data_IF_421326521005
#
_entry.id   IF_421326521005
#
_cell.length_a   1.000
_cell.length_b   1.000
_cell.length_c   1.000
_cell.angle_alpha   90.00
_cell.angle_beta   90.00
_cell.angle_gamma   90.00
#
_symmetry.space_group_name_H-M   'P 1'
#
loop_
_entity.id
_entity.type
_entity.pdbx_description
1 polymer ?
#
# COMPACT_ATOMS: atom_id res chain seq x y z
N UNK A 1 46.64 -10.30 10.73
CA UNK A 1 45.67 -10.35 11.23
C UNK A 1 45.16 -11.68 11.59
N UNK A 2 44.62 -11.59 12.62
CA UNK A 2 44.00 -13.38 12.83
C UNK A 2 42.32 -13.32 12.52
N UNK A 3 42.42 -14.36 11.78
CA UNK A 3 41.04 -15.52 11.31
C UNK A 3 39.92 -15.00 12.61
N UNK A 4 39.93 -14.84 13.15
CA UNK A 4 39.05 -14.78 14.80
C UNK A 4 38.10 -13.41 14.44
N UNK A 5 38.56 -12.65 14.12
CA UNK A 5 38.22 -11.26 14.04
C UNK A 5 37.12 -10.82 12.88
N UNK A 6 37.72 -12.17 11.36
CA UNK A 6 36.37 -11.60 10.54
C UNK A 6 35.36 -12.73 10.53
N UNK A 7 35.46 -13.80 11.41
CA UNK A 7 34.37 -14.65 11.63
C UNK A 7 33.60 -13.46 12.37
N UNK A 8 33.74 -12.92 13.62
CA UNK A 8 32.65 -12.84 14.71
C UNK A 8 31.84 -11.54 13.89
N UNK A 9 32.70 -10.54 12.84
CA UNK A 9 31.94 -9.78 12.03
C UNK A 9 30.75 -10.28 10.81
N UNK A 10 31.06 -11.16 10.59
CA UNK A 10 30.32 -11.65 9.40
C UNK A 10 28.73 -12.63 11.18
N UNK A 11 29.34 -13.03 11.81
CA UNK A 11 28.12 -13.47 12.81
C UNK A 11 27.19 -12.27 13.22
N UNK A 12 27.73 -11.06 13.49
CA UNK A 12 27.43 -10.01 14.29
C UNK A 12 26.19 -9.81 13.28
N UNK A 13 26.61 -9.50 11.98
CA UNK A 13 25.86 -9.05 10.68
C UNK A 13 24.81 -9.88 10.55
N UNK A 14 24.70 -11.17 10.32
CA UNK A 14 23.94 -12.12 10.24
C UNK A 14 22.56 -12.00 11.43
N UNK A 15 22.94 -11.98 12.73
CA UNK A 15 22.43 -11.66 13.78
C UNK A 15 21.08 -10.61 13.95
N UNK A 16 21.81 -9.50 13.02
CA UNK A 16 21.27 -8.18 13.12
C UNK A 16 20.41 -8.04 12.21
N UNK A 17 20.35 -9.08 11.13
CA UNK A 17 19.88 -9.46 10.11
C UNK A 17 18.30 -9.95 10.45
N UNK A 18 18.55 -11.21 11.02
CA UNK A 18 17.92 -12.08 11.22
C UNK A 18 16.73 -11.58 12.38
N UNK A 19 17.47 -10.73 13.49
CA UNK A 19 16.76 -9.87 14.74
C UNK A 19 15.66 -8.68 13.71
N UNK A 20 16.07 -8.34 12.82
CA UNK A 20 15.02 -7.26 12.21
C UNK A 20 13.71 -7.78 11.60
N UNK A 21 13.81 -9.07 11.01
CA UNK A 21 12.93 -10.10 10.41
C UNK A 21 11.83 -10.32 10.88
N UNK A 22 12.81 -10.60 12.79
CA UNK A 22 11.71 -11.18 13.93
C UNK A 22 10.52 -10.21 14.29
N UNK A 23 11.11 -9.21 14.26
CA UNK A 23 10.28 -8.00 15.30
C UNK A 23 9.13 -7.09 14.14
N UNK A 24 9.54 -7.39 12.47
CA UNK A 24 8.32 -7.16 11.70
C UNK A 24 7.33 -8.50 11.60
N UNK A 25 7.99 -9.56 11.30
CA UNK A 25 7.58 -10.71 11.45
C UNK A 25 6.11 -10.57 12.95
N UNK A 26 6.76 -11.16 14.11
CA UNK A 26 6.28 -10.60 15.44
C UNK A 26 4.87 -10.10 15.46
N UNK A 27 5.18 -8.64 14.78
CA UNK A 27 4.15 -7.66 14.52
C UNK A 27 2.83 -7.93 13.47
N UNK A 28 3.51 -8.21 12.50
CA UNK A 28 2.44 -9.05 11.18
C UNK A 28 1.75 -10.10 12.16
N UNK A 29 2.31 -11.40 13.00
CA UNK A 29 1.51 -12.11 13.15
C UNK A 29 0.91 -12.21 14.66
N UNK A 30 1.11 -10.86 15.29
CA UNK A 30 -0.18 -10.11 16.06
C UNK A 30 -1.30 -9.53 16.05
N UNK A 31 -0.95 -8.77 14.15
CA UNK A 31 -2.20 -8.09 13.43
C UNK A 31 -2.97 -9.26 13.49
N UNK A 32 -2.78 -10.23 12.69
CA UNK A 32 -3.05 -11.48 11.94
C UNK A 32 -4.00 -12.66 13.01
N UNK A 33 -3.20 -12.41 13.82
CA UNK A 33 -4.35 -13.03 15.53
C UNK A 33 -5.20 -12.10 15.70
N UNK A 34 -5.47 -10.61 15.27
CA UNK A 34 -6.55 -9.70 16.03
C UNK A 34 -5.93 -9.05 17.28
N UNK A 35 -4.92 -9.37 17.59
CA UNK A 35 -4.50 -8.44 18.95
C UNK A 35 -4.02 -7.65 18.06
N UNK A 36 -4.50 -6.20 18.06
CA UNK A 36 -3.99 -4.76 17.19
C UNK A 36 -3.43 -4.48 18.01
N UNK A 37 -4.43 -4.20 19.81
CA UNK A 37 -3.77 -3.34 20.13
C UNK A 37 -2.19 -3.74 20.99
N UNK A 38 -1.67 -4.92 20.87
CA UNK A 38 -0.52 -5.37 21.39
C UNK A 38 0.32 -5.26 20.16
N UNK A 39 -0.19 -5.00 19.02
CA UNK A 39 0.82 -4.87 17.46
C UNK A 39 1.39 -3.73 17.64
N UNK A 40 0.09 -2.71 17.84
CA UNK A 40 0.17 -1.10 18.21
C UNK A 40 1.54 -0.94 18.88
N UNK A 41 1.37 -1.87 20.35
CA UNK A 41 2.47 -1.27 21.19
C UNK A 41 3.81 -1.42 20.88
N UNK A 42 3.82 -2.56 20.12
CA UNK A 42 5.47 -3.37 19.89
C UNK A 42 5.96 -2.65 18.50
N UNK A 43 4.88 -2.67 17.69
CA UNK A 43 5.33 -1.28 16.28
C UNK A 43 5.69 0.13 17.40
N UNK A 44 5.49 0.49 17.92
CA UNK A 44 5.90 1.56 17.84
C UNK A 44 7.16 1.73 18.90
N UNK A 45 7.46 0.61 19.87
CA UNK A 45 8.84 0.55 20.38
C UNK A 45 9.51 0.06 19.63
N UNK A 46 9.56 -0.60 18.65
CA UNK A 46 10.21 -0.93 17.17
C UNK A 46 10.31 -0.02 16.74
N UNK A 47 9.76 0.88 16.20
CA UNK A 47 9.97 2.58 15.54
C UNK A 47 10.72 3.55 16.73
N UNK A 48 10.18 3.49 17.47
CA UNK A 48 11.35 4.17 18.25
C UNK A 48 12.55 3.79 18.60
N UNK A 49 12.85 2.85 18.27
CA UNK A 49 14.62 2.67 17.96
C UNK A 49 14.74 2.58 16.33
N UNK A 50 14.08 2.26 15.68
CA UNK A 50 14.67 2.17 14.06
C UNK A 50 13.22 3.12 13.67
N UNK A 51 13.16 4.29 13.64
CA UNK A 51 12.15 5.36 12.83
C UNK A 51 12.38 5.70 11.30
N UNK A 52 13.20 4.79 10.61
CA UNK A 52 13.48 5.01 9.08
C UNK A 52 12.97 3.60 8.83
N UNK A 53 12.73 2.31 9.47
CA UNK A 53 12.60 0.99 9.25
C UNK A 53 11.56 0.43 8.12
N UNK A 54 11.96 0.27 6.90
CA UNK A 54 10.93 0.22 5.65
C UNK A 54 9.41 -0.77 5.95
N UNK A 55 9.77 -1.81 6.52
CA UNK A 55 8.63 -2.91 6.99
C UNK A 55 8.24 -2.43 7.96
N UNK A 56 8.65 -1.73 9.36
CA UNK A 56 7.86 -1.22 10.81
C UNK A 56 6.41 -0.23 10.26
N UNK A 57 7.34 0.95 9.05
CA UNK A 57 6.81 1.96 8.56
C UNK A 57 5.19 1.39 7.49
N UNK A 58 5.39 0.57 7.10
CA UNK A 58 4.82 -0.17 6.42
C UNK A 58 3.57 -0.51 6.89
N UNK A 59 4.01 -1.38 7.92
CA UNK A 59 2.86 -2.09 9.06
C UNK A 59 2.67 -0.75 9.96
N UNK A 60 2.71 -0.26 10.11
CA UNK A 60 1.73 1.58 10.63
C UNK A 60 1.15 1.90 9.80
N UNK A 61 1.23 2.18 8.21
CA UNK A 61 0.48 2.49 7.29
C UNK A 61 -0.71 1.48 7.20
N UNK A 62 -0.38 0.06 7.51
CA UNK A 62 -1.83 -0.76 7.34
C UNK A 62 -2.59 -0.97 8.50
N UNK A 63 -1.97 -0.83 9.54
CA UNK A 63 -2.61 -0.42 10.92
C UNK A 63 -3.52 0.72 10.80
N UNK A 64 -2.63 1.64 10.39
CA UNK A 64 -3.65 2.82 10.47
C UNK A 64 -5.04 2.96 9.29
N UNK A 65 -4.33 2.54 8.69
CA UNK A 65 -5.66 2.08 7.32
C UNK A 65 -6.59 1.05 7.95
N UNK A 66 -6.61 0.47 8.47
CA UNK A 66 -7.60 -0.69 9.59
C UNK A 66 -7.83 0.22 10.06
N UNK A 67 -7.88 0.79 10.91
CA UNK A 67 -8.09 1.30 12.12
C UNK A 67 -9.22 2.79 11.29
N UNK A 68 -8.92 2.85 10.12
CA UNK A 68 -9.85 4.36 9.48
C UNK A 68 -9.09 5.29 9.68
N UNK A 69 -7.55 5.96 10.35
CA UNK A 69 -6.65 7.13 10.14
C UNK A 69 -6.75 6.53 8.66
N UNK A 70 -7.45 7.33 7.97
CA UNK A 70 -6.62 7.04 6.63
C UNK A 70 -6.09 8.46 6.37
N UNK A 71 -5.99 9.99 6.69
CA UNK A 71 -5.05 10.63 6.53
C UNK A 71 -3.52 10.54 7.07
N UNK A 72 -3.66 9.75 8.35
CA UNK A 72 -2.37 9.33 8.76
C UNK A 72 -1.91 8.20 8.06
N UNK A 73 -2.80 7.36 7.64
CA UNK A 73 -2.03 6.24 6.68
C UNK A 73 -1.23 6.90 5.29
N UNK A 74 -1.88 7.63 4.65
CA UNK A 74 -1.71 8.55 3.60
C UNK A 74 -0.69 9.04 3.68
N UNK A 75 -0.06 9.71 4.79
CA UNK A 75 1.00 10.85 5.05
C UNK A 75 2.29 9.65 5.29
N UNK A 76 1.92 8.62 5.75
CA UNK A 76 3.20 7.44 6.55
C UNK A 76 3.61 6.78 5.09
N UNK A 77 2.42 6.38 4.00
CA UNK A 77 2.92 6.10 2.81
C UNK A 77 3.69 6.82 1.57
N UNK A 78 3.36 8.14 1.75
CA UNK A 78 3.72 9.04 1.04
C UNK A 78 5.31 9.01 1.20
N UNK A 79 5.31 9.00 2.96
CA UNK A 79 6.81 9.39 3.23
C UNK A 79 7.86 8.12 3.14
N UNK A 80 6.61 6.87 2.95
CA UNK A 80 8.16 5.52 2.55
C UNK A 80 7.63 5.69 0.75
N UNK A 81 7.31 6.39 0.43
CA UNK A 81 7.45 6.35 -1.34
C UNK A 81 8.21 7.18 -1.63
N UNK A 82 8.86 8.42 -0.55
CA UNK A 82 9.56 9.23 -1.40
C UNK A 82 11.25 8.72 -0.46
N UNK A 83 11.45 8.08 0.66
CA UNK A 83 12.57 7.50 1.46
C UNK A 83 12.71 6.24 0.68
N UNK A 84 12.07 5.32 -0.16
CA UNK A 84 12.07 4.87 -0.58
C UNK A 84 11.15 3.78 -2.27
N UNK A 85 11.61 4.41 -3.18
CA UNK A 85 10.79 4.74 -4.48
C UNK A 85 10.47 3.29 -4.99
N UNK A 86 11.49 2.67 -4.64
CA UNK A 86 11.73 1.14 -5.09
C UNK A 86 10.71 -0.12 -4.79
N UNK A 87 10.00 0.21 -3.72
CA UNK A 87 9.08 -0.51 -3.05
C UNK A 87 7.58 -0.03 -3.51
N UNK A 88 7.37 -1.10 -4.20
CA UNK A 88 5.93 -1.13 -4.82
C UNK A 88 4.50 -0.95 -4.05
N UNK A 89 4.46 -1.62 -3.07
CA UNK A 89 3.40 -1.91 -2.24
C UNK A 89 3.11 -0.55 -1.46
N UNK A 90 3.69 0.16 -1.16
CA UNK A 90 3.19 1.58 -0.31
C UNK A 90 2.77 2.49 -1.80
N UNK A 91 3.14 2.76 -2.90
CA UNK A 91 2.27 2.57 -4.12
C UNK A 91 0.61 2.36 -4.22
N UNK A 92 0.64 0.91 -3.93
CA UNK A 92 -0.34 0.28 -3.95
C UNK A 92 -1.34 1.08 -2.90
N UNK A 93 -0.91 0.81 -1.82
CA UNK A 93 -1.47 0.83 -0.58
C UNK A 93 -2.59 2.84 -0.82
N UNK A 94 -1.29 3.13 -1.54
CA UNK A 94 -1.50 5.02 -1.36
C UNK A 94 -2.63 5.00 -2.51
N UNK A 95 -2.75 3.86 -3.70
CA UNK A 95 -3.80 3.86 -3.98
C UNK A 95 -5.25 3.36 -4.00
N UNK A 96 -5.10 2.65 -3.08
CA UNK A 96 -6.61 1.97 -2.46
C UNK A 96 -7.48 3.31 -1.77
N UNK A 97 -6.20 3.77 -0.73
CA UNK A 97 -6.29 4.76 -0.04
C UNK A 97 -7.43 6.35 -0.71
N UNK A 98 -6.41 6.52 -1.91
CA UNK A 98 -7.00 7.86 -2.89
C UNK A 98 -8.46 7.01 -3.67
N UNK A 99 -8.07 6.05 -3.72
CA UNK A 99 -9.57 5.60 -4.87
C UNK A 99 -10.64 5.59 -3.39
N UNK A 100 -10.70 4.94 -2.27
CA UNK A 100 -11.19 5.43 -1.68
C UNK A 100 -12.05 6.62 -1.42
N UNK A 101 -11.14 7.56 -1.31
CA UNK A 101 -11.93 8.93 -1.13
C UNK A 101 -12.56 9.89 -2.97
N UNK A 102 -12.27 9.01 -3.67
CA UNK A 102 -12.70 9.51 -4.94
C UNK A 102 -11.91 9.77 -6.06
N UNK A 103 -10.40 9.66 -5.67
CA UNK A 103 -8.99 10.31 -5.73
C UNK A 103 -8.66 9.83 -7.10
N UNK A 104 -9.47 9.38 -8.32
CA UNK A 104 -9.31 8.24 -9.24
C UNK A 104 -7.70 8.31 -9.59
N UNK A 105 -7.30 9.88 -10.16
CA UNK A 105 -6.05 10.54 -10.66
C UNK A 105 -5.44 9.92 -10.19
N UNK A 106 -5.22 10.61 -8.81
CA UNK A 106 -4.34 9.87 -7.81
C UNK A 106 -3.57 8.95 -7.35
N UNK A 107 -5.38 7.60 -7.52
CA UNK A 107 -5.18 6.52 -7.52
C UNK A 107 -3.63 5.72 -8.63
N UNK A 108 -4.88 6.14 -9.89
CA UNK A 108 -3.77 5.78 -11.49
C UNK A 108 -2.42 6.27 -10.90
N UNK A 109 -1.84 7.68 -11.24
CA UNK A 109 -0.74 8.05 -10.80
C UNK A 109 0.01 6.75 -9.59
N UNK A 110 -0.43 6.45 -9.05
CA UNK A 110 0.06 5.75 -7.58
C UNK A 110 0.39 4.75 -8.20
N UNK A 111 -0.41 3.89 -8.59
CA UNK A 111 0.00 2.16 -9.15
C UNK A 111 0.62 2.17 -10.27
N UNK A 112 0.47 3.32 -11.28
CA UNK A 112 1.94 3.24 -12.20
C UNK A 112 3.20 3.56 -11.70
N UNK A 113 3.64 4.22 -10.95
CA UNK A 113 4.43 4.06 -10.04
C UNK A 113 4.94 2.70 -9.30
N UNK A 114 3.87 2.18 -9.00
CA UNK A 114 4.25 0.82 -8.27
C UNK A 114 4.26 -0.32 -9.25
N UNK A 115 3.94 -0.32 -10.31
CA UNK A 115 4.17 -0.75 -11.90
C UNK A 115 5.36 -0.74 -12.52
N UNK A 116 5.90 0.39 -12.29
CA UNK A 116 7.35 0.92 -12.36
C UNK A 116 8.45 0.27 -11.86
N UNK A 117 8.17 0.38 -10.65
CA UNK A 117 8.88 0.12 -9.37
C UNK A 117 8.80 -1.50 -9.50
N UNK A 118 7.94 -2.34 -9.64
CA UNK A 118 7.45 -3.35 -9.60
C UNK A 118 6.51 -3.92 -11.06
N UNK A 119 7.28 -4.32 -12.19
CA UNK A 119 6.80 -4.76 -13.63
C UNK A 119 5.60 -6.21 -13.47
N UNK A 120 6.00 -6.87 -12.30
CA UNK A 120 5.25 -8.37 -12.20
C UNK A 120 4.44 -8.13 -10.81
N UNK A 121 4.02 -6.88 -10.65
CA UNK A 121 3.13 -6.92 -9.55
C UNK A 121 1.76 -6.77 -9.89
N UNK A 122 1.05 -8.32 -10.08
CA UNK A 122 0.11 -8.73 -10.53
C UNK A 122 -1.34 -7.39 -9.95
N UNK A 123 -1.49 -7.43 -8.31
CA UNK A 123 -2.54 -6.80 -7.83
C UNK A 123 -2.58 -5.43 -8.10
N UNK A 124 -1.18 -4.87 -8.24
CA UNK A 124 -1.41 -3.21 -9.24
C UNK A 124 -2.01 -2.83 -9.79
N UNK A 125 -1.47 -4.09 -11.26
CA UNK A 125 -2.51 -4.14 -12.68
C UNK A 125 -4.00 -4.27 -12.01
N UNK A 126 -4.51 -5.33 -11.11
CA UNK A 126 -5.87 -5.31 -11.14
C UNK A 126 -6.26 -4.04 -10.44
N UNK A 127 -5.93 -3.33 -9.26
CA UNK A 127 -6.35 -2.31 -8.80
C UNK A 127 -6.01 -0.66 -10.41
N UNK A 128 -5.68 -1.27 -11.22
CA UNK A 128 -5.54 -0.12 -11.98
C UNK A 128 -6.53 0.07 -12.93
N UNK A 129 -6.88 -1.26 -12.99
CA UNK A 129 -8.08 -1.56 -13.76
C UNK A 129 -9.41 -1.36 -13.64
N UNK A 130 -9.53 -1.49 -11.76
CA UNK A 130 -10.53 -0.81 -11.27
C UNK A 130 -10.35 0.40 -11.24
N UNK A 131 -9.30 1.06 -11.31
CA UNK A 131 -9.57 2.72 -11.35
C UNK A 131 -9.70 2.96 -12.62
N UNK A 132 -8.91 2.37 -13.67
CA UNK A 132 -9.87 2.97 -15.38
C UNK A 132 -11.26 2.50 -14.98
N UNK A 133 -11.93 1.65 -14.75
CA UNK A 133 -13.46 1.26 -15.00
C UNK A 133 -14.22 2.38 -13.71
N UNK A 134 -13.30 2.98 -12.86
CA UNK A 134 -13.89 4.20 -12.35
C UNK A 134 -14.13 5.49 -12.99
N UNK A 135 -12.69 6.21 -13.20
CA UNK A 135 -12.44 6.64 -14.64
C UNK A 135 -13.70 7.18 -15.40
N UNK A 136 -13.30 5.60 -16.05
CA UNK A 136 -14.42 5.40 -17.52
C UNK A 136 -16.00 5.61 -16.77
N UNK A 137 -16.24 5.27 -16.23
CA UNK A 137 -17.43 5.50 -15.27
C UNK A 137 -17.74 7.20 -15.10
N UNK A 138 -16.99 8.11 -14.48
CA UNK A 138 -17.00 9.24 -14.45
C UNK A 138 -17.31 9.59 -15.70
N UNK A 139 -16.79 9.43 -16.81
CA UNK A 139 -16.21 9.95 -17.73
C UNK A 139 -17.79 9.99 -18.68
N UNK A 140 -18.42 8.62 -18.85
CA UNK A 140 -19.58 8.48 -19.56
C UNK A 140 -20.96 9.28 -18.54
N UNK A 141 -20.90 9.24 -16.96
CA UNK A 141 -21.43 9.97 -16.32
C UNK A 141 -21.82 11.80 -16.71
N UNK A 142 -20.28 12.04 -16.90
CA UNK A 142 -20.39 13.14 -17.37
C UNK A 142 -21.13 13.69 -19.10
N UNK A 143 -20.66 12.51 -19.86
CA UNK A 143 -21.62 12.20 -21.20
C UNK A 143 -22.95 12.32 -21.15
N UNK A 144 -23.60 11.99 -20.15
CA UNK A 144 -25.23 11.87 -20.41
C UNK A 144 -25.14 12.97 -19.71
N UNK A 145 -24.59 13.93 -18.45
CA UNK A 145 -25.21 15.24 -18.23
C UNK A 145 -25.13 15.72 -19.26
N UNK A 146 -23.93 15.66 -20.36
CA UNK A 146 -23.92 17.12 -21.50
C UNK A 146 -24.83 16.37 -23.07
N UNK A 147 -24.99 15.07 -22.60
CA UNK A 147 -25.81 14.33 -23.95
C UNK A 147 -27.27 13.64 -23.38
N UNK A 148 -27.83 13.99 -22.50
CA UNK A 148 -28.65 13.27 -22.05
C UNK A 148 -29.93 12.07 -22.79
N UNK A 149 -29.88 12.23 -24.00
CA UNK A 149 -30.44 11.69 -25.42
C UNK A 149 -29.73 10.39 -25.98
N UNK A 150 -28.92 10.04 -25.27
CA UNK A 150 -27.94 9.45 -26.00
C UNK A 150 -28.31 8.09 -25.10
N UNK A 151 -28.80 6.93 -26.07
CA UNK A 151 -28.93 5.50 -25.76
C UNK A 151 -28.11 4.52 -25.24
N UNK A 152 -26.76 4.73 -25.96
CA UNK A 152 -26.02 4.02 -25.43
C UNK A 152 -24.88 4.36 -24.25
N UNK A 153 -25.26 5.17 -23.34
CA UNK A 153 -24.44 5.47 -22.07
C UNK A 153 -25.03 4.93 -21.03
N UNK A 154 -26.40 4.68 -20.95
CA UNK A 154 -26.98 3.85 -19.76
C UNK A 154 -26.20 2.21 -19.34
N UNK A 155 -26.19 1.47 -20.67
CA UNK A 155 -25.57 0.54 -20.92
C UNK A 155 -24.11 0.00 -20.63
N UNK A 156 -23.43 1.28 -20.75
CA UNK A 156 -21.96 1.25 -20.53
C UNK A 156 -22.02 1.87 -18.61
N UNK A 157 -22.51 2.28 -18.56
CA UNK A 157 -22.47 2.80 -16.59
C UNK A 157 -23.06 1.66 -15.89
N UNK A 158 -23.75 0.70 -16.70
CA UNK A 158 -24.37 -0.33 -15.97
C UNK A 158 -23.57 -1.53 -16.00
N UNK A 159 -22.80 -1.65 -17.00
CA UNK A 159 -21.34 -2.79 -17.36
C UNK A 159 -20.40 -2.62 -16.15
N UNK A 160 -20.22 -1.16 -16.07
CA UNK A 160 -19.07 -0.96 -15.21
C UNK A 160 -19.34 -0.93 -13.32
N UNK A 161 -20.86 -0.64 -13.33
CA UNK A 161 -21.02 -0.73 -11.24
C UNK A 161 -20.90 -1.87 -11.02
N UNK A 162 -20.29 -2.97 -11.68
CA UNK A 162 -20.18 -4.48 -11.24
C UNK A 162 -18.43 -4.50 -10.48
N UNK A 163 -17.67 -3.65 -11.25
CA UNK A 163 -16.61 -4.14 -11.45
C UNK A 163 -15.24 -4.03 -10.18
N UNK A 164 -15.97 -3.14 -9.10
CA UNK A 164 -15.06 -2.05 -8.37
C UNK A 164 -15.04 -3.31 -7.18
N UNK A 165 -13.48 -3.49 -7.09
CA UNK A 165 -12.67 -4.18 -5.39
C UNK A 165 -11.33 -3.70 -5.39
N UNK A 166 -10.79 -2.75 -5.26
CA UNK A 166 -9.42 -2.00 -5.43
C UNK A 166 -8.74 -3.29 -3.50
N UNK A 167 -7.71 -3.72 -4.09
CA UNK A 167 -7.15 -4.77 -2.91
C UNK A 167 -5.95 -3.56 -2.56
N UNK A 168 -5.87 -3.48 -1.33
CA UNK A 168 -4.71 -3.36 -0.51
C UNK A 168 -3.73 -4.54 -0.05
N UNK A 169 -2.69 -4.51 0.43
CA UNK A 169 -1.72 -5.46 0.28
C UNK A 169 -1.24 -4.78 2.29
N UNK A 170 -1.48 -6.15 2.69
CA UNK A 170 -1.53 -6.16 4.18
C UNK A 170 -0.40 -6.46 4.53
#
# INVERSE_FOLDING_TARGET
RSPAAVALAVVLVAAFGAARADEASDVRQLLRSGQTAEAGVKLEQFLAARPKDPQLRFLKGVMLTESGRTAEAIDVFVGLTADYPELAEPYNNLAVLYAGQGRYDKARVALEAAIRGYPGYATAYENLGDVYARLASQAYARAEQLDAGNPGLAPKLAQLQGLFTLKPVA
#
